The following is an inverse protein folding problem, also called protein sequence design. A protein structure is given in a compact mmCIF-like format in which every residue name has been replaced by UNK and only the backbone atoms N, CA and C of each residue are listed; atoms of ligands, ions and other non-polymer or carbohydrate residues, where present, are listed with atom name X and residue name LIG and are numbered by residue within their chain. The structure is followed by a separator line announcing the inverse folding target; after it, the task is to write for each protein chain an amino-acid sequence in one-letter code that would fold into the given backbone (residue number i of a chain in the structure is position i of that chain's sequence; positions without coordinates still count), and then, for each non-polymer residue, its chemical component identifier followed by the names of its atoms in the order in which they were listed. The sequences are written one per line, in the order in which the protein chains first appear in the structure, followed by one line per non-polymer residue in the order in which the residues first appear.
data_IF_623086396145
#
_entry.id   IF_623086396145
#
_cell.length_a   1.000
_cell.length_b   1.000
_cell.length_c   1.000
_cell.angle_alpha   90.00
_cell.angle_beta   90.00
_cell.angle_gamma   90.00
#
_symmetry.space_group_name_H-M   'P 1'
#
loop_
_entity.id
_entity.type
_entity.pdbx_description
1 polymer ?
#
# COMPACT_ATOMS: atom_id res chain seq x y z
N UNK A 1 -11.36 -9.37 15.50
CA UNK A 1 -10.19 -7.96 16.07
C UNK A 1 -10.99 -6.38 15.66
N UNK A 2 -12.01 -5.90 16.42
CA UNK A 2 -12.20 -4.53 16.10
C UNK A 2 -10.91 -3.56 16.47
N UNK A 3 -10.13 -3.55 15.29
CA UNK A 3 -9.27 -2.37 15.71
C UNK A 3 -10.12 -0.72 16.14
N UNK A 4 -9.50 0.25 17.07
CA UNK A 4 -9.65 1.24 17.57
C UNK A 4 -10.63 1.79 16.66
N UNK A 5 -11.75 2.86 16.03
CA UNK A 5 -11.90 3.64 15.46
C UNK A 5 -10.84 4.86 15.50
N UNK A 6 -10.66 5.38 14.41
CA UNK A 6 -9.95 6.93 14.33
C UNK A 6 -10.64 7.85 14.82
N UNK A 7 -10.79 8.79 15.44
CA UNK A 7 -11.74 9.69 15.54
C UNK A 7 -11.08 10.84 14.27
N UNK A 8 -12.20 11.88 13.92
CA UNK A 8 -11.92 12.97 12.87
C UNK A 8 -10.69 13.68 13.23
N UNK A 9 -10.29 14.36 15.12
CA UNK A 9 -8.71 15.00 14.95
C UNK A 9 -7.50 14.19 14.63
N UNK A 10 -7.95 12.57 14.84
CA UNK A 10 -6.38 11.82 14.85
C UNK A 10 -5.94 11.67 12.94
N UNK A 11 -7.06 11.68 12.17
CA UNK A 11 -7.03 11.62 11.01
C UNK A 11 -5.71 12.09 10.51
N UNK A 12 -5.54 13.55 10.65
CA UNK A 12 -4.65 14.34 10.37
C UNK A 12 -3.20 13.89 10.83
N UNK A 13 -3.24 13.42 12.27
CA UNK A 13 -1.94 12.90 12.66
C UNK A 13 -1.64 11.44 12.60
N UNK A 14 -2.63 10.74 11.85
CA UNK A 14 -2.33 8.97 11.67
C UNK A 14 -2.03 8.91 10.06
N UNK A 15 -0.65 8.20 10.36
CA UNK A 15 0.27 7.77 8.68
C UNK A 15 0.58 6.43 8.90
N UNK A 16 0.62 5.51 7.30
CA UNK A 16 0.89 4.39 7.21
C UNK A 16 2.08 4.35 6.36
N UNK A 17 2.89 4.07 7.11
CA UNK A 17 4.45 3.33 6.87
C UNK A 17 4.39 1.51 6.52
N UNK A 18 4.65 1.36 5.06
CA UNK A 18 4.37 -0.05 5.17
C UNK A 18 5.26 -0.64 4.34
N UNK A 19 6.13 -1.98 4.78
CA UNK A 19 6.89 -2.24 3.84
C UNK A 19 5.79 -3.61 3.23
N UNK A 20 6.53 -3.75 1.75
CA UNK A 20 5.74 -5.08 0.32
C UNK A 20 7.02 -5.32 -0.09
N UNK A 21 7.47 -6.92 -0.12
CA UNK A 21 8.38 -7.28 -0.51
C UNK A 21 7.74 -7.75 -2.21
N UNK A 22 7.09 -8.19 -2.27
CA UNK A 22 6.41 -8.12 -3.95
C UNK A 22 4.77 -8.14 -3.80
N UNK A 23 4.52 -7.12 -4.81
CA UNK A 23 3.28 -7.45 -4.93
C UNK A 23 2.33 -8.06 -5.36
N UNK A 24 1.14 -7.93 -5.18
CA UNK A 24 0.21 -9.57 -5.85
C UNK A 24 0.84 -9.97 -7.04
N UNK A 25 1.71 -11.18 -7.02
CA UNK A 25 2.25 -12.11 -7.57
C UNK A 25 0.92 -12.69 -8.32
N UNK A 26 -0.06 -13.35 -7.91
CA UNK A 26 -1.57 -14.06 -8.06
C UNK A 26 -2.05 -13.53 -8.79
N UNK A 27 -2.34 -12.21 -9.16
CA UNK A 27 -3.15 -11.11 -10.55
C UNK A 27 -2.14 -11.26 -11.60
N UNK A 28 -0.52 -11.41 -11.58
CA UNK A 28 0.44 -11.45 -12.54
C UNK A 28 0.00 -13.17 -13.15
N UNK A 29 -0.08 -13.67 -12.28
CA UNK A 29 -0.23 -15.12 -13.01
C UNK A 29 -1.58 -15.39 -13.81
N UNK A 30 -2.61 -15.03 -12.97
CA UNK A 30 -3.78 -15.32 -13.67
C UNK A 30 -4.17 -14.55 -15.08
N UNK A 31 -3.62 -13.26 -15.55
CA UNK A 31 -3.07 -12.69 -16.81
C UNK A 31 -2.48 -13.32 -17.80
N UNK A 32 -1.92 -14.35 -17.35
CA UNK A 32 -0.84 -14.93 -18.44
C UNK A 32 -1.75 -15.83 -19.14
N UNK A 33 -2.86 -16.40 -18.65
CA UNK A 33 -3.64 -17.42 -19.64
C UNK A 33 -4.08 -16.56 -20.43
N UNK A 34 -4.61 -15.08 -20.56
CA UNK A 34 -5.79 -14.02 -21.59
C UNK A 34 -4.34 -13.75 -22.70
N UNK A 35 -2.78 -14.47 -22.62
CA UNK A 35 -2.50 -13.89 -23.55
C UNK A 35 -2.43 -15.18 -24.93
N UNK A 36 -3.08 -15.91 -24.67
CA UNK A 36 -2.72 -17.15 -25.87
C UNK A 36 -4.32 -17.44 -26.32
N UNK A 37 -5.64 -16.32 -26.16
CA UNK A 37 -6.58 -15.96 -26.75
C UNK A 37 -6.34 -14.23 -26.75
N UNK A 38 -6.79 -14.26 -28.43
CA UNK A 38 -6.46 -12.84 -28.82
C UNK A 38 -7.35 -12.16 -28.14
N UNK A 39 -6.95 -11.09 -27.38
CA UNK A 39 -7.37 -10.38 -26.58
C UNK A 39 -8.34 -9.25 -27.09
N UNK A 40 -9.65 -9.91 -27.30
CA UNK A 40 -10.93 -8.79 -27.59
C UNK A 40 -11.66 -8.35 -26.54
N UNK A 41 -11.42 -7.20 -26.43
CA UNK A 41 -11.83 -6.10 -25.48
C UNK A 41 -10.83 -6.18 -23.90
N UNK A 42 -10.27 -5.09 -24.59
CA UNK A 42 -9.37 -4.40 -23.26
C UNK A 42 -10.59 -4.19 -22.25
N UNK A 43 -9.91 -4.68 -21.01
CA UNK A 43 -10.21 -4.50 -19.58
C UNK A 43 -9.28 -3.25 -19.47
N UNK A 44 -9.41 -1.81 -18.87
CA UNK A 44 -9.27 -0.96 -19.01
C UNK A 44 -8.08 -0.22 -17.95
N UNK A 45 -8.34 -1.51 -17.30
CA UNK A 45 -7.15 -1.99 -15.89
C UNK A 45 -6.56 -3.40 -16.05
N UNK A 46 -5.98 -3.71 -17.16
CA UNK A 46 -5.06 -4.89 -17.19
C UNK A 46 -4.12 -4.86 -16.82
N UNK A 47 -3.48 -3.53 -16.48
CA UNK A 47 -2.03 -3.22 -15.91
C UNK A 47 -1.81 -2.36 -14.67
N UNK A 48 -3.07 -1.96 -13.87
CA UNK A 48 -2.71 -1.21 -12.56
C UNK A 48 -3.11 -2.24 -11.48
N UNK A 49 -3.15 -3.66 -12.00
CA UNK A 49 -3.85 -4.43 -10.42
C UNK A 49 -2.49 -4.98 -9.69
N UNK A 50 -1.31 -4.05 -9.62
CA UNK A 50 -0.33 -4.79 -8.53
C UNK A 50 0.58 -3.32 -8.50
N UNK A 51 0.14 -1.96 -7.99
CA UNK A 51 1.10 -0.91 -7.79
C UNK A 51 1.46 -1.09 -5.93
N UNK A 52 2.49 -1.48 -5.82
CA UNK A 52 2.64 -1.77 -4.61
C UNK A 52 2.39 -0.95 -3.45
N UNK A 53 2.05 0.33 -4.17
CA UNK A 53 1.36 1.37 -3.00
C UNK A 53 -0.46 0.87 -2.35
N UNK A 54 -1.15 0.00 -3.21
CA UNK A 54 -2.26 -0.16 -3.07
C UNK A 54 -2.49 -0.99 -1.43
N UNK A 55 -1.35 -1.35 -0.78
CA UNK A 55 -1.57 -1.74 0.17
C UNK A 55 -1.62 -0.92 1.00
N UNK A 56 -0.52 0.13 1.30
CA UNK A 56 -1.17 1.54 2.29
C UNK A 56 -2.02 2.63 1.86
N UNK A 57 -2.55 2.45 0.32
CA UNK A 57 -3.99 3.25 -0.06
C UNK A 57 -4.86 2.32 0.66
N UNK A 58 -5.11 0.97 0.81
CA UNK A 58 -6.49 0.06 1.25
C UNK A 58 -6.61 0.36 2.48
N UNK A 59 -5.39 0.57 3.51
CA UNK A 59 -5.10 0.51 4.77
C UNK A 59 -5.43 2.14 4.94
N UNK A 60 -4.90 3.35 4.36
CA UNK A 60 -5.16 4.60 4.80
C UNK A 60 -6.99 5.05 4.53
N UNK A 61 -7.45 3.96 3.17
CA UNK A 61 -8.86 4.41 3.16
C UNK A 61 -9.80 3.55 4.58
N UNK A 62 -9.44 2.51 5.42
CA UNK A 62 -9.98 1.64 5.93
C UNK A 62 -9.64 2.36 7.27
N UNK A 63 -8.80 3.03 7.52
CA UNK A 63 -8.69 4.03 8.41
C UNK A 63 -8.55 5.16 8.98
N UNK A 64 -9.03 5.62 7.49
CA UNK A 64 -9.27 7.33 7.41
C UNK A 64 -7.80 7.76 7.70
N UNK A 65 -6.61 7.81 7.90
CA UNK A 65 -5.32 7.96 7.76
C UNK A 65 -4.71 9.17 6.76
N UNK A 66 -5.39 10.22 7.17
CA UNK A 66 -5.03 10.98 5.82
C UNK A 66 -3.48 12.01 5.63
N UNK A 67 -2.61 11.79 6.49
CA UNK A 67 -1.10 11.97 6.85
C UNK A 67 -0.57 11.18 5.90
N UNK A 68 0.72 10.92 6.38
CA UNK A 68 1.94 10.12 5.02
C UNK A 68 1.22 8.77 5.37
N UNK A 69 0.98 8.66 3.75
CA UNK A 69 0.62 6.84 3.01
C UNK A 69 1.83 6.73 2.28
N UNK A 70 2.85 5.34 2.53
CA UNK A 70 3.59 5.43 2.04
C UNK A 70 4.00 3.79 1.81
N UNK A 71 4.80 3.07 0.49
CA UNK A 71 5.19 1.82 0.70
C UNK A 71 6.62 1.86 0.67
N UNK A 72 7.54 1.13 1.19
CA UNK A 72 8.83 0.70 1.21
C UNK A 72 8.88 -0.91 0.60
N UNK A 73 9.75 -0.89 -0.72
CA UNK A 73 10.05 -1.87 -1.33
C UNK A 73 11.63 -1.96 -1.25
N UNK A 74 11.88 -2.92 -0.12
CA UNK A 74 13.66 -3.25 -0.43
C UNK A 74 13.94 -4.64 -0.28
N UNK A 75 13.30 -5.61 -0.75
CA UNK A 75 13.16 -7.34 -0.59
C UNK A 75 12.70 -7.51 0.93
N UNK A 76 13.80 -8.50 1.37
CA UNK A 76 13.52 -8.79 2.85
C UNK A 76 13.56 -7.60 3.97
N UNK A 77 14.08 -6.72 3.21
CA UNK A 77 14.37 -5.53 4.32
C UNK A 77 13.31 -4.71 4.05
N UNK A 78 11.77 -4.64 3.41
CA UNK A 78 11.39 -3.88 3.34
C UNK A 78 10.57 -3.12 4.42
N UNK A 79 10.15 -4.29 5.15
CA UNK A 79 9.68 -3.96 6.81
C UNK A 79 10.49 -3.17 7.66
N UNK A 80 11.61 -3.60 7.79
CA UNK A 80 12.66 -2.35 8.27
C UNK A 80 12.78 -1.26 7.69
N UNK A 81 12.69 -1.31 6.50
CA UNK A 81 12.73 0.40 5.61
C UNK A 81 11.47 1.17 6.31
N UNK A 82 10.54 0.11 6.22
CA UNK A 82 9.07 0.97 6.89
C UNK A 82 9.13 1.64 7.75
N UNK A 83 9.86 0.66 8.81
CA UNK A 83 9.34 1.33 10.23
C UNK A 83 10.82 2.24 10.65
N UNK A 84 11.54 2.25 9.88
CA UNK A 84 12.38 3.26 10.02
C UNK A 84 12.13 4.73 9.58
N UNK A 85 11.79 4.82 8.41
CA UNK A 85 10.77 5.64 7.67
C UNK A 85 9.78 5.92 8.65
N UNK A 86 9.23 5.41 8.95
CA UNK A 86 7.98 5.83 10.22
C UNK A 86 8.66 6.25 11.32
N UNK A 87 9.78 5.36 11.97
CA UNK A 87 10.71 6.65 12.84
C UNK A 87 11.01 8.10 12.18
N UNK A 88 11.80 8.15 11.20
CA UNK A 88 11.92 9.62 11.33
C UNK A 88 11.03 10.41 10.62
N UNK A 89 9.86 10.25 10.15
CA UNK A 89 8.84 10.55 10.00
C UNK A 89 8.23 11.21 11.34
N UNK A 90 8.37 10.47 12.57
CA UNK A 90 7.96 11.03 13.99
C UNK A 90 8.65 11.93 14.64
N UNK A 91 10.26 11.70 14.55
CA UNK A 91 11.29 12.26 14.90
C UNK A 91 11.66 13.68 14.63
N UNK A 92 11.24 13.60 12.61
CA UNK A 92 11.12 15.05 12.29
C UNK A 92 10.17 16.05 12.57
N UNK A 93 9.33 15.72 12.69
CA UNK A 93 7.56 16.02 13.35
C UNK A 93 6.51 16.17 12.37
N UNK A 94 7.18 15.09 11.29
CA UNK A 94 6.11 15.47 9.77
C UNK A 94 5.05 14.27 10.11
N UNK A 95 5.07 13.83 11.38
CA UNK A 95 3.74 13.41 12.08
C UNK A 95 4.07 13.45 13.59
N UNK A 96 2.64 13.58 14.01
CA UNK A 96 2.71 14.34 15.99
C UNK A 96 2.17 13.49 16.23
#
# INVERSE_FOLDING_TARGET
MQFGKITEPLEEEFGISMGVGFGDWAASKNNQNSFGTGAETGQPLLHPDDPSNLAPGQVSMLFRARNYSACSVSACASSNHAIGTAMRHIERGMQK
#
